data_IF_301963704442
#
_entry.id   IF_301963704442
#
_cell.length_a   1.000
_cell.length_b   1.000
_cell.length_c   1.000
_cell.angle_alpha   90.00
_cell.angle_beta   90.00
_cell.angle_gamma   90.00
#
_symmetry.space_group_name_H-M   'P 1'
#
loop_
_entity.id
_entity.type
_entity.pdbx_description
1 polymer ?
#
# COMPACT_ATOMS: atom_id res chain seq x y z
N UNK A 1 -32.30 0.23 -2.11
CA UNK A 1 -32.13 0.74 -2.70
C UNK A 1 -30.29 -0.10 -2.48
N UNK A 2 -29.76 -0.95 -3.09
CA UNK A 2 -29.11 -1.61 -3.06
C UNK A 2 -27.58 -0.55 -3.27
N UNK A 3 -26.52 -0.01 -2.55
CA UNK A 3 -25.26 0.37 -2.96
C UNK A 3 -24.76 -0.61 -4.15
N UNK A 4 -24.70 -0.57 -5.04
CA UNK A 4 -24.49 -1.11 -6.42
C UNK A 4 -22.72 -0.84 -6.70
N UNK A 5 -22.33 0.67 -5.13
CA UNK A 5 -20.84 1.16 -5.53
C UNK A 5 -19.87 -0.41 -5.05
N UNK A 6 -18.76 -0.96 -5.56
CA UNK A 6 -17.88 -1.50 -4.83
C UNK A 6 -16.92 -0.73 -4.20
N UNK A 7 -16.83 0.59 -4.09
CA UNK A 7 -16.27 1.24 -2.95
C UNK A 7 -16.67 0.52 -1.65
N UNK A 8 -17.41 0.62 -0.96
CA UNK A 8 -17.37 0.12 0.09
C UNK A 8 -16.45 -1.42 0.64
N UNK A 9 -16.32 -2.09 -0.60
CA UNK A 9 -16.08 -3.45 -0.72
C UNK A 9 -13.94 -2.64 -0.66
N UNK A 10 -13.72 -1.70 -1.62
CA UNK A 10 -12.58 -1.44 -1.65
C UNK A 10 -12.02 -0.64 -0.50
N UNK A 11 -12.62 0.36 0.17
CA UNK A 11 -12.46 0.44 1.90
C UNK A 11 -12.12 -0.31 2.53
N UNK A 12 -13.02 -1.52 2.54
CA UNK A 12 -12.31 -2.58 3.54
C UNK A 12 -11.15 -3.31 3.01
N UNK A 13 -11.01 -3.63 1.44
CA UNK A 13 -9.99 -4.28 1.43
C UNK A 13 -8.64 -3.04 2.00
N UNK A 14 -8.89 -1.78 1.67
CA UNK A 14 -7.58 -0.62 2.13
C UNK A 14 -7.48 -0.93 3.27
N UNK A 15 -8.59 -0.99 4.22
CA UNK A 15 -8.42 -0.96 5.47
C UNK A 15 -7.76 -2.34 5.94
N UNK A 16 -7.88 -3.34 5.73
CA UNK A 16 -7.03 -4.34 6.00
C UNK A 16 -5.93 -4.47 5.93
N UNK A 17 -5.49 -3.85 4.34
CA UNK A 17 -3.84 -3.85 3.62
C UNK A 17 -3.54 -2.69 4.88
N UNK A 18 -4.10 -1.52 5.30
CA UNK A 18 -3.73 -0.64 6.31
C UNK A 18 -3.28 -0.98 7.85
N UNK A 19 -4.24 -2.27 8.41
CA UNK A 19 -3.96 -2.67 9.40
C UNK A 19 -2.99 -3.53 9.07
N UNK A 20 -2.83 -4.59 8.29
CA UNK A 20 -1.93 -5.48 8.15
C UNK A 20 -0.69 -4.64 8.20
N UNK A 21 -0.13 -3.57 7.31
CA UNK A 21 1.23 -2.64 7.16
C UNK A 21 1.21 -2.24 9.07
N UNK A 22 0.20 -1.83 9.82
CA UNK A 22 0.37 -1.41 11.16
C UNK A 22 0.71 -2.39 11.67
N UNK A 23 0.43 -4.00 11.78
CA UNK A 23 1.16 -5.16 12.44
C UNK A 23 3.04 -5.06 11.80
N UNK A 24 2.84 -5.22 10.88
CA UNK A 24 4.30 -5.03 9.87
C UNK A 24 5.09 -4.01 10.31
N UNK A 25 4.42 -2.40 11.46
CA UNK A 25 5.26 -1.53 11.50
C UNK A 25 5.36 -1.24 13.29
N UNK A 26 4.73 -3.04 13.94
CA UNK A 26 4.81 -3.02 15.02
C UNK A 26 6.12 -3.82 15.13
N UNK A 27 6.16 -4.98 14.30
CA UNK A 27 6.52 -6.10 14.57
C UNK A 27 8.75 -6.11 13.79
N UNK A 28 7.93 -5.37 12.73
CA UNK A 28 9.32 -5.32 11.75
C UNK A 28 9.90 -4.07 11.45
N UNK A 29 10.51 -2.94 12.65
CA UNK A 29 10.23 -1.72 12.98
C UNK A 29 11.99 -1.97 12.27
N UNK A 30 12.48 -2.67 13.16
CA UNK A 30 14.27 -2.91 13.33
C UNK A 30 14.27 -3.55 12.41
N UNK A 31 13.75 -4.48 11.38
CA UNK A 31 14.14 -5.09 10.27
C UNK A 31 14.58 -4.53 9.22
N UNK A 32 15.39 -5.40 8.08
CA UNK A 32 15.99 -4.95 7.14
C UNK A 32 15.39 -4.86 6.14
N UNK A 33 15.48 -3.29 5.22
CA UNK A 33 14.53 -2.92 4.00
C UNK A 33 13.88 -4.23 3.23
N UNK A 34 15.28 -5.23 2.86
CA UNK A 34 14.74 -6.22 2.25
C UNK A 34 13.75 -7.33 2.81
N UNK A 35 13.86 -7.37 4.54
CA UNK A 35 12.34 -8.34 4.93
C UNK A 35 11.60 -7.32 4.72
N UNK A 36 11.27 -6.11 5.25
CA UNK A 36 9.93 -5.43 5.18
C UNK A 36 9.31 -5.30 3.67
N UNK A 37 10.39 -5.60 2.84
CA UNK A 37 9.76 -5.75 0.91
C UNK A 37 9.10 -6.99 1.10
N UNK A 38 9.95 -7.79 1.34
CA UNK A 38 9.37 -9.27 1.34
C UNK A 38 7.93 -9.69 1.79
N UNK A 39 8.20 -8.96 2.98
CA UNK A 39 6.69 -8.81 4.12
C UNK A 39 5.53 -8.35 3.25
N UNK A 40 5.88 -7.17 2.45
CA UNK A 40 5.08 -6.56 2.03
C UNK A 40 4.24 -7.39 1.22
N UNK A 41 5.28 -7.67 -0.17
CA UNK A 41 5.02 -8.56 -1.17
C UNK A 41 4.51 -9.79 -0.85
N UNK A 42 4.35 -10.77 0.49
CA UNK A 42 3.86 -11.47 0.70
C UNK A 42 2.42 -11.33 1.51
N UNK A 43 2.33 -10.41 2.42
CA UNK A 43 1.36 -10.25 2.98
C UNK A 43 -0.04 -9.36 2.24
N UNK A 44 0.61 -7.82 2.06
CA UNK A 44 -0.23 -6.97 1.13
C UNK A 44 -0.34 -7.02 -0.53
N UNK A 45 0.52 -7.34 -0.97
CA UNK A 45 0.37 -7.34 -2.71
C UNK A 45 -0.46 -8.33 -3.20
N UNK A 46 -0.73 -9.57 -2.34
CA UNK A 46 -1.86 -10.34 -3.09
C UNK A 46 -3.38 -10.04 -3.25
N UNK A 47 -3.58 -9.38 -1.89
CA UNK A 47 -5.03 -8.55 -1.79
C UNK A 47 -5.04 -7.56 -2.20
N UNK A 48 -4.18 -6.95 -2.92
CA UNK A 48 -4.56 -5.42 -4.01
C UNK A 48 -4.69 -5.84 -5.35
N UNK A 49 -3.44 -7.14 -5.69
CA UNK A 49 -3.44 -8.18 -7.01
C UNK A 49 -4.50 -8.37 -7.47
N UNK A 50 -5.44 -8.94 -6.50
CA UNK A 50 -6.56 -9.60 -6.80
C UNK A 50 -7.58 -8.47 -6.94
N UNK A 51 -7.74 -7.18 -5.85
CA UNK A 51 -8.44 -6.76 -6.19
C UNK A 51 -8.37 -5.51 -7.14
N UNK A 52 -7.50 -5.00 -8.17
CA UNK A 52 -7.20 -4.42 -8.81
C UNK A 52 -7.71 -5.16 -10.48
N UNK A 53 -7.65 -6.28 -10.24
CA UNK A 53 -8.39 -7.27 -11.67
C UNK A 53 -10.15 -6.78 -11.35
N UNK A 54 -10.73 -6.43 -10.09
CA UNK A 54 -11.97 -6.82 -10.26
C UNK A 54 -12.25 -5.09 -10.17
N UNK A 55 -11.45 -4.19 -9.97
CA UNK A 55 -11.48 -2.85 -10.21
C UNK A 55 -11.35 -2.10 -11.56
N UNK A 56 -11.72 -1.42 -12.27
CA UNK A 56 -11.58 -0.13 -12.98
C UNK A 56 -11.38 1.11 -12.77
N UNK A 57 -10.26 1.78 -13.43
CA UNK A 57 -9.60 2.84 -12.82
C UNK A 57 -10.09 4.42 -12.74
N UNK A 58 -11.44 3.72 -13.08
CA UNK A 58 -12.16 5.16 -13.59
C UNK A 58 -12.48 6.18 -12.47
N UNK A 59 -12.42 5.93 -10.67
CA UNK A 59 -12.62 6.72 -9.72
C UNK A 59 -11.79 7.45 -9.25
N UNK A 60 -11.06 8.35 -9.28
CA UNK A 60 -10.08 9.36 -9.10
C UNK A 60 -9.80 9.54 -7.42
N UNK A 61 -10.81 9.13 -6.70
CA UNK A 61 -10.81 8.41 -5.16
C UNK A 61 -10.58 7.63 -4.73
N UNK A 62 -10.42 6.11 -5.51
CA UNK A 62 -9.51 5.25 -5.28
C UNK A 62 -8.05 4.73 -5.73
N UNK A 63 -7.69 5.61 -6.73
CA UNK A 63 -6.33 5.80 -7.41
C UNK A 63 -5.37 6.78 -5.87
N UNK A 64 -6.14 7.55 -5.43
CA UNK A 64 -5.56 8.22 -4.80
C UNK A 64 -5.21 7.78 -3.48
N UNK A 65 -6.36 6.88 -2.85
CA UNK A 65 -5.85 6.11 -1.71
C UNK A 65 -5.10 5.15 -2.25
N UNK A 66 -4.97 4.64 -2.92
CA UNK A 66 -3.94 3.24 -3.39
C UNK A 66 -2.52 3.56 -3.71
N UNK A 67 -2.14 5.18 -4.28
CA UNK A 67 -1.02 5.78 -4.09
C UNK A 67 -0.87 6.22 -2.59
N UNK A 68 -1.44 6.54 -1.92
CA UNK A 68 -1.49 7.10 -0.22
C UNK A 68 -0.84 5.60 0.07
N UNK A 69 -1.67 4.87 0.38
CA UNK A 69 -1.03 3.43 0.83
C UNK A 69 0.54 3.11 0.81
N UNK A 70 0.63 2.74 -0.77
CA UNK A 70 1.86 2.93 -1.65
C UNK A 70 3.20 3.77 -1.11
N UNK A 71 2.62 5.37 -0.80
CA UNK A 71 3.70 5.99 -0.45
C UNK A 71 3.69 6.02 0.90
N UNK A 72 2.74 5.22 1.95
CA UNK A 72 3.03 4.86 3.27
C UNK A 72 3.59 3.84 4.05
N UNK A 73 4.14 2.39 2.83
CA UNK A 73 4.50 1.68 2.40
C UNK A 73 6.13 1.71 2.04
N UNK A 74 6.22 2.46 0.82
CA UNK A 74 7.54 2.56 0.83
C UNK A 74 8.42 3.83 1.65
N UNK A 75 7.77 4.86 2.36
CA UNK A 75 8.00 4.99 3.63
C UNK A 75 8.61 4.10 4.87
N UNK A 76 7.98 2.81 4.71
CA UNK A 76 8.19 1.77 5.64
C UNK A 76 9.54 1.33 5.61
N UNK A 77 9.48 0.70 4.50
CA UNK A 77 10.57 0.29 3.83
C UNK A 77 11.60 0.35 3.92
N UNK A 78 11.34 2.21 3.07
CA UNK A 78 13.24 2.71 3.45
C UNK A 78 13.62 3.73 4.70
N UNK A 79 12.09 3.20 5.61
CA UNK A 79 12.91 4.04 6.92
C UNK A 79 12.72 5.55 6.60
N UNK A 80 12.46 5.99 5.42
CA UNK A 80 12.62 7.51 5.52
C UNK A 80 11.30 8.41 5.64
N UNK A 81 11.34 8.92 7.02
CA UNK A 81 10.76 9.92 7.59
C UNK A 81 10.80 11.17 7.54
N UNK A 82 12.05 11.72 7.13
CA UNK A 82 12.81 12.83 6.78
C UNK A 82 11.45 13.87 6.06
N UNK A 83 11.36 15.15 6.55
CA UNK A 83 10.66 16.34 5.84
C UNK A 83 11.92 17.23 5.38
N UNK A 84 12.32 17.95 4.33
CA UNK A 84 11.65 17.53 3.09
C UNK A 84 12.08 16.46 2.32
N UNK A 85 10.93 14.97 2.36
CA UNK A 85 11.19 14.40 1.00
C UNK A 85 10.48 13.84 -0.10
N UNK A 86 10.94 13.99 -0.84
CA UNK A 86 10.22 13.47 -2.56
C UNK A 86 9.69 12.00 -2.35
N UNK A 87 8.39 11.57 -2.32
CA UNK A 87 7.92 10.51 -2.14
C UNK A 87 8.33 9.72 -3.64
N UNK A 88 8.23 10.31 -4.89
CA UNK A 88 8.99 9.95 -6.17
C UNK A 88 10.47 8.92 -5.47
N UNK A 89 11.47 10.16 -5.22
CA UNK A 89 12.44 9.81 -4.70
C UNK A 89 12.66 8.69 -3.48
N UNK A 90 11.81 8.32 -2.72
CA UNK A 90 11.45 7.37 -2.11
C UNK A 90 10.96 6.20 -2.59
N UNK A 91 10.20 6.26 -3.95
CA UNK A 91 9.98 5.10 -4.54
C UNK A 91 11.17 4.87 -6.08
N UNK A 92 11.69 5.39 -6.31
CA UNK A 92 12.47 5.24 -7.17
C UNK A 92 13.96 3.46 -6.94
N UNK A 93 14.27 3.88 -5.59
CA UNK A 93 14.87 2.49 -5.31
C UNK A 93 13.96 1.35 -4.73
N UNK A 94 12.76 1.35 -4.82
CA UNK A 94 12.03 0.28 -4.30
C UNK A 94 11.41 -0.04 -5.62
N UNK A 95 10.89 -0.70 -6.26
CA UNK A 95 10.29 -1.31 -7.11
C UNK A 95 8.55 -1.56 -6.58
N UNK A 96 8.14 -0.62 -6.42
CA UNK A 96 7.01 -0.55 -5.71
C UNK A 96 5.67 0.03 -7.00
N UNK A 97 6.06 0.94 -7.88
CA UNK A 97 5.64 0.82 -9.00
C UNK A 97 4.99 0.41 -9.59
N UNK A 98 6.09 -1.09 -10.46
CA UNK A 98 5.43 -2.04 -11.06
C UNK A 98 4.80 -3.35 -10.60
N UNK A 99 4.52 -3.20 -9.08
CA UNK A 99 4.29 -4.89 -8.39
C UNK A 99 2.64 -3.67 -7.77
#
# INVERSE_FOLDING_TARGET
>A
MSNLSWSNHVHTVINNANHTLGYLKRNLKLAPPSVKQLAYSTLIRPKREYASGIWDAHTADLSNLFEAAQNRTSRFITHNYTFPSSTTAIKSPICVSEL
#
